data_IF_622570528036
#
_entry.id   IF_622570528036
#
_cell.length_a   1.000
_cell.length_b   1.000
_cell.length_c   1.000
_cell.angle_alpha   90.00
_cell.angle_beta   90.00
_cell.angle_gamma   90.00
#
_symmetry.space_group_name_H-M   'P 1'
#
loop_
_entity.id
_entity.type
_entity.pdbx_description
1 polymer ?
#
# COMPACT_ATOMS: atom_id res chain seq x y z
N UNK A 1 -85.08 -35.70 29.61
CA UNK A 1 -84.10 -36.08 29.95
C UNK A 1 -83.45 -36.20 28.60
N UNK A 2 -82.65 -34.98 28.05
CA UNK A 2 -81.98 -34.66 26.91
C UNK A 2 -80.43 -34.83 26.97
N UNK A 3 -79.99 -35.96 26.04
CA UNK A 3 -78.49 -35.91 26.23
C UNK A 3 -78.25 -35.05 24.83
N UNK A 4 -77.31 -34.43 25.41
CA UNK A 4 -76.04 -33.29 24.14
C UNK A 4 -75.14 -34.00 23.73
N UNK A 5 -75.06 -34.56 22.32
CA UNK A 5 -73.57 -35.29 21.80
C UNK A 5 -73.05 -33.56 21.43
N UNK A 6 -72.08 -33.82 21.92
CA UNK A 6 -70.97 -32.51 21.51
C UNK A 6 -70.13 -33.03 20.43
N UNK A 7 -69.99 -32.93 19.36
CA UNK A 7 -69.12 -32.97 18.68
C UNK A 7 -67.82 -32.26 18.34
N UNK A 8 -66.44 -32.83 18.35
CA UNK A 8 -65.20 -32.22 18.43
C UNK A 8 -64.65 -32.12 16.83
N UNK A 9 -64.50 -30.87 16.71
CA UNK A 9 -63.89 -31.04 15.58
C UNK A 9 -62.31 -30.65 15.35
N UNK A 10 -61.22 -31.25 15.31
CA UNK A 10 -59.94 -31.17 15.26
C UNK A 10 -59.47 -30.69 14.17
N UNK A 11 -59.12 -28.98 14.52
CA UNK A 11 -58.49 -28.75 13.20
C UNK A 11 -56.76 -28.49 13.41
N UNK A 12 -56.49 -29.10 12.57
CA UNK A 12 -55.22 -29.73 11.71
C UNK A 12 -54.76 -28.55 11.94
N UNK A 13 -53.84 -28.00 12.16
CA UNK A 13 -52.95 -26.75 12.28
C UNK A 13 -51.83 -27.33 10.99
N UNK A 14 -51.44 -27.29 9.73
CA UNK A 14 -50.31 -27.30 8.99
C UNK A 14 -49.67 -26.49 9.57
N UNK A 15 -48.29 -26.72 10.37
CA UNK A 15 -46.90 -25.70 10.30
C UNK A 15 -46.16 -26.06 9.04
N UNK A 16 -46.20 -25.13 8.09
CA UNK A 16 -44.97 -25.12 6.98
C UNK A 16 -44.13 -24.54 7.50
N UNK A 17 -43.19 -25.40 7.77
CA UNK A 17 -41.78 -24.94 8.15
C UNK A 17 -41.06 -24.69 7.64
N UNK A 18 -41.00 -23.07 6.83
CA UNK A 18 -40.22 -22.46 5.56
C UNK A 18 -38.70 -23.07 6.32
N UNK A 19 -37.77 -24.13 5.75
CA UNK A 19 -36.51 -23.99 6.09
C UNK A 19 -36.25 -22.44 5.06
N UNK A 20 -35.70 -20.98 6.27
CA UNK A 20 -34.81 -20.33 6.01
C UNK A 20 -33.72 -20.91 5.44
N UNK A 21 -33.21 -21.24 4.49
CA UNK A 21 -31.80 -21.69 4.25
C UNK A 21 -31.56 -20.49 4.81
N UNK A 22 -30.15 -20.31 5.87
CA UNK A 22 -29.41 -19.64 6.32
C UNK A 22 -28.73 -19.22 4.73
N UNK A 23 -28.32 -18.02 4.15
CA UNK A 23 -26.93 -17.87 3.47
C UNK A 23 -26.08 -18.75 4.01
N UNK A 24 -26.01 -19.40 2.60
CA UNK A 24 -24.91 -20.38 2.29
C UNK A 24 -23.60 -19.49 3.10
N UNK A 25 -22.23 -19.84 3.48
CA UNK A 25 -21.71 -18.54 3.93
C UNK A 25 -20.58 -18.43 2.75
N UNK A 26 -19.98 -17.46 2.53
CA UNK A 26 -19.49 -17.51 0.75
C UNK A 26 -18.47 -17.69 1.32
N UNK A 27 -18.07 -18.98 1.06
CA UNK A 27 -16.85 -19.76 0.95
C UNK A 27 -15.61 -18.99 -0.01
N UNK A 28 -14.70 -18.35 -0.27
CA UNK A 28 -13.80 -17.90 -1.01
C UNK A 28 -12.83 -18.94 -1.88
N UNK A 29 -13.18 -20.07 -1.26
CA UNK A 29 -12.18 -21.38 -1.86
C UNK A 29 -13.43 -22.17 -3.22
N UNK A 30 -14.57 -21.90 -2.92
CA UNK A 30 -15.54 -21.85 -3.99
C UNK A 30 -15.94 -21.16 -4.96
N UNK A 31 -15.63 -20.01 -4.70
CA UNK A 31 -15.64 -18.97 -5.83
C UNK A 31 -14.37 -18.74 -6.93
N UNK A 32 -14.82 -19.33 -8.16
CA UNK A 32 -13.90 -19.22 -9.05
C UNK A 32 -13.23 -17.73 -9.94
N UNK A 33 -13.95 -16.17 -8.78
CA UNK A 33 -13.14 -15.40 -9.28
C UNK A 33 -11.80 -15.12 -8.58
N UNK A 34 -11.00 -13.87 -10.00
CA UNK A 34 -9.83 -13.53 -8.96
C UNK A 34 -10.02 -12.96 -7.34
N UNK A 35 -9.21 -12.49 -6.59
CA UNK A 35 -9.03 -11.71 -5.88
C UNK A 35 -9.85 -10.43 -6.29
N UNK A 36 -9.33 -9.27 -7.36
CA UNK A 36 -10.28 -8.43 -7.37
C UNK A 36 -11.57 -9.08 -8.05
N UNK A 37 -11.80 -9.34 -8.77
CA UNK A 37 -13.24 -9.57 -9.31
C UNK A 37 -13.99 -10.05 -8.17
N UNK A 38 -13.76 -11.01 -7.21
CA UNK A 38 -14.46 -11.18 -6.05
C UNK A 38 -14.76 -9.84 -5.23
N UNK A 39 -13.58 -9.03 -4.98
CA UNK A 39 -14.16 -7.96 -3.73
C UNK A 39 -14.27 -6.69 -4.86
N UNK A 40 -14.23 -6.21 -5.82
CA UNK A 40 -15.40 -5.65 -6.70
C UNK A 40 -17.06 -5.52 -7.05
N UNK A 41 -17.06 -7.56 -6.99
CA UNK A 41 -18.46 -7.59 -6.91
C UNK A 41 -19.81 -6.94 -6.26
N UNK A 42 -20.74 -6.83 -6.62
CA UNK A 42 -21.79 -6.27 -6.17
C UNK A 42 -22.25 -7.25 -4.85
N UNK A 43 -22.31 -8.68 -4.91
CA UNK A 43 -22.23 -9.39 -3.57
C UNK A 43 -21.67 -9.29 -2.58
N UNK A 44 -20.21 -8.62 -2.63
CA UNK A 44 -19.16 -8.66 -1.35
C UNK A 44 -19.80 -8.12 -0.45
N UNK A 45 -19.69 -8.64 0.73
CA UNK A 45 -19.85 -8.19 2.03
C UNK A 45 -19.10 -8.21 2.89
N UNK A 46 -17.63 -8.81 2.25
CA UNK A 46 -16.34 -9.31 3.53
C UNK A 46 -16.01 -7.87 4.17
N UNK A 47 -14.42 -7.83 4.74
CA UNK A 47 -13.76 -6.76 4.77
C UNK A 47 -13.08 -6.13 4.35
N UNK A 48 -13.01 -4.64 4.22
CA UNK A 48 -12.00 -4.10 3.13
C UNK A 48 -11.01 -3.89 3.10
N UNK A 49 -10.09 -3.79 1.92
CA UNK A 49 -9.32 -3.50 1.96
C UNK A 49 -8.60 -5.18 1.66
N UNK A 50 -6.78 -4.45 1.64
CA UNK A 50 -6.06 -5.89 2.15
C UNK A 50 -5.87 -6.53 3.61
N UNK A 51 -5.95 -7.39 4.05
CA UNK A 51 -5.61 -7.81 5.03
C UNK A 51 -4.36 -8.80 5.24
N UNK A 52 -3.47 -8.85 6.00
CA UNK A 52 -2.91 -9.87 6.47
C UNK A 52 -3.43 -11.56 6.91
N UNK A 53 -3.15 -12.47 6.18
CA UNK A 53 -3.20 -13.78 6.64
C UNK A 53 -2.12 -14.98 6.42
N UNK A 54 -2.35 -15.91 6.92
CA UNK A 54 -1.22 -16.63 6.11
C UNK A 54 -2.06 -17.93 5.18
N UNK A 55 -0.84 -18.10 4.34
CA UNK A 55 -1.00 -20.01 3.48
C UNK A 55 0.20 -20.92 3.60
N UNK A 56 -0.13 -21.85 3.55
CA UNK A 56 0.34 -22.98 3.26
C UNK A 56 1.34 -23.34 1.90
N UNK A 57 2.38 -22.83 1.89
CA UNK A 57 3.20 -22.96 0.71
C UNK A 57 4.41 -23.95 1.68
N UNK A 58 4.23 -25.15 0.43
CA UNK A 58 5.15 -26.39 0.54
C UNK A 58 4.94 -27.34 1.78
N UNK A 59 4.60 -26.51 2.69
CA UNK A 59 4.38 -27.09 4.26
C UNK A 59 4.71 -26.36 5.18
N UNK A 60 5.43 -25.07 4.85
CA UNK A 60 5.21 -23.94 5.68
C UNK A 60 3.80 -23.02 5.80
N UNK A 61 3.73 -22.11 6.78
CA UNK A 61 2.91 -21.15 6.98
C UNK A 61 3.31 -20.29 6.70
N UNK A 62 3.26 -19.48 5.81
CA UNK A 62 3.58 -17.87 5.47
C UNK A 62 2.80 -16.82 5.40
N UNK A 63 3.16 -15.87 5.61
CA UNK A 63 1.99 -14.52 5.61
C UNK A 63 1.85 -14.01 4.31
N UNK A 64 0.63 -13.57 4.07
CA UNK A 64 0.22 -13.18 2.76
C UNK A 64 -0.56 -12.08 2.88
N UNK A 65 -0.59 -11.37 2.00
CA UNK A 65 -1.82 -10.54 1.75
C UNK A 65 -3.08 -10.80 0.62
N UNK A 66 -4.37 -10.91 1.19
CA UNK A 66 -5.51 -11.14 0.72
C UNK A 66 -6.42 -9.95 0.67
N UNK A 67 -7.26 -9.88 -0.60
CA UNK A 67 -8.40 -9.25 -0.74
C UNK A 67 -9.59 -10.26 -1.57
N UNK A 68 -10.48 -9.62 -0.34
CA UNK A 68 -11.69 -10.39 -1.42
C UNK A 68 -11.89 -11.83 -0.62
N UNK A 69 -10.99 -12.27 0.65
CA UNK A 69 -10.87 -13.22 1.27
C UNK A 69 -9.89 -14.38 0.31
N UNK A 70 -8.87 -13.97 -0.86
CA UNK A 70 -8.17 -15.18 -1.44
C UNK A 70 -6.96 -13.77 -1.53
N UNK A 71 -5.85 -15.04 -1.66
CA UNK A 71 -4.83 -14.12 -2.32
C UNK A 71 -4.23 -13.34 -3.28
N UNK A 72 -3.82 -12.24 -2.95
CA UNK A 72 -3.53 -11.10 -4.03
C UNK A 72 -2.06 -10.99 -5.18
N UNK A 73 -2.32 -11.48 -5.88
CA UNK A 73 -1.45 -10.88 -7.23
C UNK A 73 -2.28 -10.12 -8.27
N UNK A 74 -1.08 -8.89 -7.93
CA UNK A 74 -1.61 -7.36 -8.70
C UNK A 74 -0.36 -6.62 -8.81
N UNK A 75 -0.12 -6.42 -10.10
CA UNK A 75 0.65 -4.73 -10.38
C UNK A 75 -0.09 -3.90 -10.80
N UNK A 76 0.23 -2.67 -10.68
CA UNK A 76 -0.18 -1.71 -10.34
C UNK A 76 0.59 -0.62 -10.65
N UNK A 77 0.86 0.92 -10.74
CA UNK A 77 1.64 1.98 -11.00
C UNK A 77 1.39 3.18 -9.36
N UNK A 78 2.19 3.59 -9.62
CA UNK A 78 2.90 4.63 -8.51
C UNK A 78 2.14 6.28 -9.18
N UNK A 79 1.26 6.96 -9.39
CA UNK A 79 0.85 8.39 -9.44
C UNK A 79 0.54 9.15 -8.33
N UNK A 80 2.08 10.01 -7.89
CA UNK A 80 2.36 10.22 -6.73
C UNK A 80 1.27 11.45 -6.51
N UNK A 81 1.21 12.35 -7.63
CA UNK A 81 0.28 13.47 -7.61
C UNK A 81 -0.79 13.46 -7.72
N UNK A 82 -1.04 11.89 -7.80
CA UNK A 82 -2.64 12.31 -7.79
C UNK A 82 -3.79 13.41 -7.18
N UNK A 83 -3.45 13.00 -5.63
CA UNK A 83 -3.88 13.80 -4.87
C UNK A 83 -3.99 14.93 -4.60
N UNK A 84 -2.38 15.38 -4.82
CA UNK A 84 -1.65 16.55 -4.96
C UNK A 84 -2.13 17.64 -5.63
N UNK A 85 -2.28 16.97 -7.42
CA UNK A 85 -2.79 17.89 -8.48
C UNK A 85 -3.95 18.80 -7.34
N UNK A 86 -5.10 18.91 -6.72
CA UNK A 86 -6.00 19.54 -6.33
C UNK A 86 -5.07 20.85 -4.93
N UNK A 87 -3.81 20.87 -5.27
CA UNK A 87 -2.98 21.83 -4.26
C UNK A 87 -2.46 22.33 -5.32
N UNK A 88 -2.58 22.73 -6.71
CA UNK A 88 -1.98 23.54 -7.74
C UNK A 88 -2.17 24.84 -7.77
N UNK A 89 -3.49 25.29 -6.89
CA UNK A 89 -4.18 26.59 -6.72
C UNK A 89 -4.83 27.07 -5.49
N UNK A 90 -4.74 27.85 -4.81
CA UNK A 90 -5.67 27.85 -3.73
C UNK A 90 -7.35 27.99 -3.92
N UNK A 91 -7.92 27.45 -4.89
CA UNK A 91 -9.22 27.64 -5.41
C UNK A 91 -9.53 26.12 -4.86
N UNK A 92 -8.32 25.13 -4.65
CA UNK A 92 -8.26 23.28 -4.84
C UNK A 92 -9.47 22.87 -5.75
N UNK A 93 -8.83 22.95 -6.62
CA UNK A 93 -10.23 22.46 -7.96
C UNK A 93 -9.43 21.15 -8.25
N UNK A 94 -10.64 20.36 -8.52
CA UNK A 94 -10.63 18.71 -8.82
C UNK A 94 -10.65 17.95 -10.23
N UNK A 95 -10.53 19.05 -11.15
CA UNK A 95 -10.11 19.09 -12.62
C UNK A 95 -9.29 17.96 -12.78
N UNK A 96 -8.11 18.36 -12.67
CA UNK A 96 -7.00 17.60 -12.90
C UNK A 96 -7.17 16.39 -12.25
N UNK A 97 -7.34 15.63 -10.93
CA UNK A 97 -7.66 14.73 -10.53
C UNK A 97 -8.52 13.91 -11.60
N UNK A 98 -9.51 14.00 -11.12
CA UNK A 98 -10.86 13.96 -12.23
C UNK A 98 -10.22 12.99 -13.40
N UNK A 99 -9.82 13.94 -14.65
CA UNK A 99 -9.33 13.06 -15.55
C UNK A 99 -8.07 12.11 -15.55
N UNK A 100 -7.40 12.39 -14.42
CA UNK A 100 -6.09 11.06 -13.94
C UNK A 100 -6.69 9.74 -13.98
N UNK A 101 -7.23 10.17 -12.84
CA UNK A 101 -8.57 8.88 -12.57
C UNK A 101 -9.36 8.05 -14.06
N UNK A 102 -10.27 9.13 -14.98
CA UNK A 102 -10.18 8.57 -16.18
C UNK A 102 -9.41 7.90 -17.02
N UNK A 103 -7.79 8.89 -17.02
CA UNK A 103 -6.78 7.51 -17.84
C UNK A 103 -6.52 6.69 -17.06
N UNK A 104 -6.23 6.33 -15.87
CA UNK A 104 -5.96 5.53 -14.98
C UNK A 104 -7.24 4.22 -15.15
N UNK A 105 -8.16 4.46 -15.36
CA UNK A 105 -9.54 3.86 -15.44
C UNK A 105 -9.36 2.72 -16.74
N UNK A 106 -8.99 4.01 -18.16
CA UNK A 106 -9.34 3.45 -19.69
C UNK A 106 -8.06 2.84 -19.55
N UNK A 107 -7.20 3.08 -19.21
CA UNK A 107 -5.86 1.87 -19.03
C UNK A 107 -5.56 0.80 -17.86
N UNK A 108 -7.10 0.37 -17.47
CA UNK A 108 -7.05 -0.63 -16.34
C UNK A 108 -6.22 -1.05 -15.47
N UNK A 109 -5.86 0.34 -14.95
CA UNK A 109 -4.88 0.06 -13.84
C UNK A 109 -5.92 -0.77 -12.37
N UNK A 110 -5.46 -1.76 -11.93
CA UNK A 110 -6.13 -1.87 -10.74
C UNK A 110 -5.59 -1.36 -9.30
N UNK A 111 -4.65 -0.58 -9.02
CA UNK A 111 -3.89 -0.40 -7.76
C UNK A 111 -3.24 0.75 -8.09
N UNK A 112 -3.34 2.14 -7.42
CA UNK A 112 -2.41 2.47 -6.94
C UNK A 112 -1.64 3.65 -5.67
N UNK A 113 -0.38 3.51 -6.34
CA UNK A 113 -0.09 4.39 -4.91
C UNK A 113 0.04 6.01 -5.08
N UNK A 114 -0.03 6.76 -3.78
CA UNK A 114 -0.14 8.08 -3.81
C UNK A 114 0.29 9.04 -2.71
N UNK A 115 0.70 9.79 -3.12
CA UNK A 115 0.78 11.11 -2.38
C UNK A 115 -0.43 11.31 -0.94
N UNK A 116 -0.36 11.46 0.27
CA UNK A 116 -1.65 11.25 0.91
C UNK A 116 -1.47 12.79 1.20
N UNK A 117 -0.09 13.54 1.49
CA UNK A 117 -0.01 14.74 1.79
C UNK A 117 0.36 16.25 1.08
N UNK A 118 1.00 16.89 1.18
CA UNK A 118 1.73 18.01 0.22
C UNK A 118 2.51 17.72 0.54
N UNK A 119 3.65 17.88 -0.60
CA UNK A 119 4.65 17.34 -1.19
C UNK A 119 5.87 18.57 -0.58
N UNK A 120 5.76 19.51 -0.22
CA UNK A 120 6.56 20.86 0.74
C UNK A 120 5.82 21.67 1.63
N UNK A 121 6.37 21.82 2.55
CA UNK A 121 6.22 22.49 3.83
C UNK A 121 5.21 23.36 4.03
N UNK A 122 5.77 24.68 2.52
CA UNK A 122 4.68 25.47 2.21
C UNK A 122 3.83 25.09 1.48
N UNK A 123 3.29 23.72 1.68
CA UNK A 123 1.99 23.55 0.70
C UNK A 123 0.40 23.16 1.81
N UNK A 124 1.57 22.83 3.24
CA UNK A 124 0.48 22.15 4.26
C UNK A 124 -0.46 23.59 4.55
N UNK A 125 -0.27 24.90 3.94
CA UNK A 125 -1.14 25.39 4.33
C UNK A 125 -2.77 24.82 3.99
N UNK A 126 -2.56 24.49 2.83
CA UNK A 126 -3.98 23.80 1.89
C UNK A 126 -4.73 23.55 2.89
N UNK A 127 -4.11 22.30 3.57
CA UNK A 127 -4.75 21.34 5.12
C UNK A 127 -5.22 22.34 6.32
N UNK A 128 -3.97 23.25 6.91
CA UNK A 128 -4.30 24.14 7.66
C UNK A 128 -5.31 25.20 7.73
N UNK A 129 -5.36 26.14 6.49
CA UNK A 129 -6.34 26.94 5.90
C UNK A 129 -7.96 26.36 5.55
N UNK A 130 -7.62 25.03 4.74
CA UNK A 130 -9.21 24.77 3.83
C UNK A 130 -9.18 23.33 4.45
N UNK A 131 -9.30 23.06 5.77
CA UNK A 131 -8.81 21.65 5.83
C UNK A 131 -10.44 20.82 5.52
N UNK A 132 -11.53 21.56 5.64
CA UNK A 132 -12.73 20.89 5.37
C UNK A 132 -12.88 21.10 3.70
N UNK A 133 -12.42 21.64 2.83
CA UNK A 133 -12.14 21.26 1.40
C UNK A 133 -10.87 20.39 1.38
N UNK A 134 -9.99 20.16 1.83
CA UNK A 134 -9.25 19.46 2.22
C UNK A 134 -9.78 17.52 1.87
N UNK A 135 -10.39 17.44 2.62
CA UNK A 135 -10.78 15.98 3.39
C UNK A 135 -11.65 16.17 2.64
N UNK A 136 -12.85 16.77 2.03
CA UNK A 136 -14.23 16.50 0.89
C UNK A 136 -13.54 16.27 -0.63
N UNK A 137 -12.55 16.69 -1.01
CA UNK A 137 -11.36 16.23 -1.95
C UNK A 137 -10.66 15.18 -2.34
N UNK A 138 -10.53 14.72 -0.75
CA UNK A 138 -10.04 13.26 -0.76
C UNK A 138 -10.76 12.55 -0.58
N UNK A 139 -12.05 12.77 -0.18
CA UNK A 139 -13.37 11.69 0.25
C UNK A 139 -13.54 12.07 -1.45
N UNK A 140 -14.06 12.79 -1.98
CA UNK A 140 -14.25 12.47 -3.51
C UNK A 140 -13.52 11.88 -4.56
N UNK A 141 -11.99 12.21 -4.22
CA UNK A 141 -11.13 11.04 -5.02
C UNK A 141 -11.42 9.24 -4.82
N UNK A 142 -11.82 9.64 -3.57
CA UNK A 142 -12.11 7.84 -3.17
C UNK A 142 -13.54 7.20 -3.74
N UNK A 143 -14.61 8.22 -3.89
CA UNK A 143 -15.44 7.68 -4.46
C UNK A 143 -15.22 7.26 -6.23
N UNK A 144 -14.47 8.94 -6.73
CA UNK A 144 -14.65 8.25 -7.90
C UNK A 144 -13.27 6.84 -8.22
N UNK A 145 -12.27 6.32 -7.24
CA UNK A 145 -11.62 4.94 -7.33
C UNK A 145 -12.72 4.17 -6.98
N UNK A 146 -13.49 4.40 -6.26
CA UNK A 146 -14.36 3.15 -6.14
C UNK A 146 -15.41 3.01 -7.30
N UNK A 147 -15.99 4.04 -7.85
CA UNK A 147 -16.36 3.66 -9.27
C UNK A 147 -16.21 3.52 -10.21
N UNK A 148 -14.45 3.63 -10.50
CA UNK A 148 -13.59 2.95 -11.22
C UNK A 148 -12.74 1.81 -11.18
N UNK A 149 -12.97 1.14 -9.79
CA UNK A 149 -12.58 0.40 -9.22
C UNK A 149 -11.14 -0.26 -9.00
N UNK A 150 -10.55 0.95 -8.71
CA UNK A 150 -8.94 1.23 -8.16
C UNK A 150 -8.94 1.12 -6.85
N UNK A 151 -8.12 0.60 -6.90
CA UNK A 151 -7.59 0.53 -5.52
C UNK A 151 -6.56 1.22 -4.92
N UNK A 152 -5.89 1.90 -3.72
CA UNK A 152 -5.63 3.38 -3.30
C UNK A 152 -4.56 2.60 -2.21
N UNK A 153 -3.22 3.07 -2.34
CA UNK A 153 -2.20 3.29 -1.65
C UNK A 153 -1.70 4.38 -1.02
N UNK A 154 -2.50 5.34 -0.06
CA UNK A 154 -2.23 6.25 0.15
C UNK A 154 -0.98 6.29 1.47
N UNK A 155 -0.08 6.95 0.52
CA UNK A 155 1.39 7.05 1.50
C UNK A 155 1.23 8.57 2.28
N UNK A 156 0.77 8.27 3.44
CA UNK A 156 0.44 9.48 4.42
C UNK A 156 1.81 10.68 4.32
N UNK A 157 2.69 10.21 4.54
CA UNK A 157 3.65 11.66 5.15
C UNK A 157 4.93 11.24 3.74
N UNK A 158 4.71 12.10 2.34
CA UNK A 158 5.97 11.81 1.73
C UNK A 158 6.70 12.38 1.50
N UNK A 159 7.23 13.34 2.39
CA UNK A 159 8.77 13.87 2.27
C UNK A 159 8.96 13.93 3.93
N UNK A 160 10.21 13.51 4.37
CA UNK A 160 10.95 13.24 5.61
C UNK A 160 10.58 15.16 6.12
N UNK A 161 11.67 16.01 5.27
CA UNK A 161 10.84 17.50 5.98
C UNK A 161 9.76 18.41 5.85
N UNK A 162 9.30 17.84 5.36
CA UNK A 162 8.12 18.88 5.14
C UNK A 162 7.26 19.50 6.54
N UNK A 163 6.91 18.66 7.01
CA UNK A 163 6.26 18.44 8.85
C UNK A 163 7.03 19.56 9.87
N UNK A 164 8.52 18.52 9.90
CA UNK A 164 9.34 19.55 10.15
C UNK A 164 9.47 21.05 10.27
N UNK A 165 9.64 20.90 9.13
CA UNK A 165 9.79 22.55 8.18
C UNK A 165 8.72 23.26 8.25
N UNK A 166 7.78 22.96 8.47
CA UNK A 166 6.24 23.50 8.57
C UNK A 166 6.58 24.27 10.53
N UNK A 167 6.84 23.08 11.56
CA UNK A 167 6.67 24.12 12.37
C UNK A 167 8.35 24.70 13.30
N UNK A 168 9.31 24.72 12.23
CA UNK A 168 10.74 24.81 12.78
C UNK A 168 11.30 24.08 13.69
N UNK A 169 10.76 23.05 13.71
CA UNK A 169 11.89 21.73 14.50
C UNK A 169 13.05 20.58 13.51
N UNK A 170 13.36 20.38 14.33
CA UNK A 170 14.41 19.07 13.51
C UNK A 170 13.70 18.05 13.24
N UNK A 171 14.55 17.21 12.15
CA UNK A 171 13.53 15.80 11.51
C UNK A 171 13.62 15.28 12.53
N UNK A 172 14.41 15.20 13.99
CA UNK A 172 14.34 14.07 14.53
C UNK A 172 13.27 13.83 15.86
N UNK A 173 11.90 15.19 15.44
CA UNK A 173 11.05 15.49 15.84
C UNK A 173 9.89 14.67 16.01
N UNK A 174 10.23 14.09 14.55
CA UNK A 174 9.11 12.61 14.16
C UNK A 174 9.14 11.68 15.33
N UNK A 175 10.36 11.44 15.90
CA UNK A 175 10.25 10.72 16.99
C UNK A 175 10.09 11.10 18.63
N UNK A 176 9.97 11.99 18.51
CA UNK A 176 9.72 12.84 19.87
C UNK A 176 8.37 13.26 19.76
N UNK A 177 7.44 12.16 21.11
CA UNK A 177 6.44 12.25 21.44
C UNK A 177 5.77 13.43 21.80
N UNK A 178 6.67 14.78 22.56
CA UNK A 178 5.95 16.01 22.96
C UNK A 178 6.63 17.01 21.49
N UNK A 179 6.50 16.81 20.43
CA UNK A 179 6.90 17.82 19.30
C UNK A 179 5.15 17.81 18.68
N UNK A 180 6.19 18.97 17.95
CA UNK A 180 4.30 19.83 17.07
C UNK A 180 4.37 18.83 15.45
N UNK A 181 5.59 18.01 15.36
CA UNK A 181 5.71 17.62 14.21
C UNK A 181 5.04 16.06 14.16
N UNK A 182 5.34 14.96 16.25
CA UNK A 182 4.66 13.79 16.02
C UNK A 182 3.47 14.18 16.27
N UNK A 183 2.48 15.38 16.93
CA UNK A 183 1.53 15.81 16.97
C UNK A 183 0.25 15.90 16.04
N UNK A 184 0.87 16.57 14.97
CA UNK A 184 0.46 16.46 13.74
C UNK A 184 0.66 15.33 13.17
N UNK A 185 1.53 14.58 12.89
CA UNK A 185 1.49 13.19 12.53
C UNK A 185 0.26 12.66 12.98
N UNK A 186 0.22 12.73 14.39
CA UNK A 186 -1.48 11.94 14.96
C UNK A 186 -2.76 12.30 14.31
N UNK A 187 -2.72 13.78 14.60
CA UNK A 187 -3.95 14.40 14.03
C UNK A 187 -4.09 14.09 12.46
N UNK A 188 -3.41 14.54 11.52
CA UNK A 188 -3.06 14.21 10.03
C UNK A 188 -4.00 12.72 9.54
N UNK A 189 -3.06 12.03 10.75
CA UNK A 189 -3.68 10.65 10.39
C UNK A 189 -4.84 10.37 10.71
N UNK A 190 -5.34 10.88 11.67
CA UNK A 190 -6.49 10.44 12.22
C UNK A 190 -7.13 11.16 11.64
N UNK A 191 -7.28 12.50 10.76
CA UNK A 191 -8.30 12.89 9.51
C UNK A 191 -8.32 12.10 8.41
N UNK A 192 -7.35 11.77 8.03
CA UNK A 192 -7.12 10.72 6.79
C UNK A 192 -8.08 9.20 6.62
N UNK A 193 -7.56 8.83 7.85
CA UNK A 193 -8.07 7.37 7.98
C UNK A 193 -10.15 7.50 8.40
N UNK A 194 -10.19 8.80 9.35
CA UNK A 194 -11.08 8.58 9.28
C UNK A 194 -12.27 8.97 8.22
N UNK A 195 -11.65 9.77 7.03
CA UNK A 195 -12.39 10.89 5.86
C UNK A 195 -12.45 9.25 5.11
N UNK A 196 -11.22 8.41 4.86
CA UNK A 196 -11.19 7.09 4.17
C UNK A 196 -11.37 5.78 4.21
N UNK A 197 -11.38 5.31 5.58
CA UNK A 197 -11.50 4.18 6.08
C UNK A 197 -12.46 2.94 5.63
N UNK A 198 -13.83 4.16 5.10
CA UNK A 198 -14.97 3.16 4.75
C UNK A 198 -15.03 3.03 2.89
N UNK A 199 -14.52 3.76 2.50
CA UNK A 199 -14.18 3.51 1.16
C UNK A 199 -13.50 1.98 0.86
N UNK A 200 -14.42 1.37 -0.04
CA UNK A 200 -13.87 0.00 -0.62
C UNK A 200 -11.98 0.11 -1.46
N UNK A 201 -11.99 1.56 -2.27
CA UNK A 201 -10.91 1.42 -2.51
C UNK A 201 -9.50 1.96 -1.99
N UNK A 202 -9.84 2.11 -0.45
CA UNK A 202 -8.34 1.67 0.26
C UNK A 202 -7.91 0.60 0.37
N UNK A 203 -6.42 0.28 0.00
CA UNK A 203 -6.19 -0.89 0.35
C UNK A 203 -5.17 -1.08 1.17
N UNK A 204 -4.20 -0.40 1.58
CA UNK A 204 -3.59 -0.29 3.02
C UNK A 204 -3.30 1.06 2.93
N UNK A 205 -2.76 0.88 4.47
CA UNK A 205 -2.30 2.57 4.92
C UNK A 205 -0.82 2.16 4.88
N UNK A 206 -0.27 3.45 4.44
CA UNK A 206 1.36 3.12 4.24
C UNK A 206 1.56 4.60 4.95
N UNK A 207 2.84 4.75 5.65
CA UNK A 207 3.05 6.00 6.65
C UNK A 207 3.51 6.75 6.06
N UNK A 208 4.81 6.98 4.74
CA UNK A 208 5.65 7.65 3.77
C UNK A 208 5.71 7.09 2.82
N UNK A 209 7.23 8.00 2.10
CA UNK A 209 7.98 7.95 1.12
C UNK A 209 9.59 7.46 1.77
N UNK A 210 9.83 6.36 1.74
CA UNK A 210 11.68 6.47 1.86
C UNK A 210 12.25 6.49 2.74
N UNK A 211 11.50 6.56 4.06
CA UNK A 211 12.25 7.48 5.26
C UNK A 211 13.46 6.75 6.27
N UNK A 212 13.11 5.57 5.26
CA UNK A 212 15.06 4.75 5.47
C UNK A 212 15.56 5.35 4.68
N UNK A 213 15.83 5.61 4.01
CA UNK A 213 16.94 6.61 2.69
C UNK A 213 17.63 7.87 4.20
N UNK A 214 16.31 8.59 4.82
CA UNK A 214 17.44 9.38 5.69
C UNK A 214 17.46 8.41 6.85
N UNK A 215 17.22 7.50 7.12
CA UNK A 215 17.71 7.01 8.85
C UNK A 215 18.97 6.89 8.65
N UNK A 216 19.90 7.67 10.10
CA UNK A 216 20.82 7.95 10.27
C UNK A 216 22.41 8.77 9.60
N UNK A 217 21.59 8.98 8.05
CA UNK A 217 22.84 9.19 7.23
C UNK A 217 22.14 10.98 6.76
N UNK A 218 22.61 11.65 6.18
CA UNK A 218 22.35 12.68 5.27
C UNK A 218 22.17 12.01 3.78
N UNK A 219 21.29 12.41 3.16
CA UNK A 219 21.05 11.98 1.80
C UNK A 219 20.73 13.23 0.74
N UNK A 220 21.01 13.31 -0.36
CA UNK A 220 20.85 14.12 -1.27
C UNK A 220 18.88 14.37 -1.21
N UNK A 221 18.25 15.25 -1.11
CA UNK A 221 16.63 15.18 -1.13
C UNK A 221 15.85 15.19 0.06
N UNK A 222 16.90 14.15 1.23
CA UNK A 222 16.54 14.23 2.71
C UNK A 222 17.00 14.43 3.60
N UNK A 223 16.54 14.98 5.04
CA UNK A 223 17.29 15.22 5.95
C UNK A 223 17.17 14.02 6.69
N UNK A 224 18.88 14.13 7.47
CA UNK A 224 18.81 12.68 8.37
C UNK A 224 17.85 12.82 9.74
N UNK A 225 17.57 11.32 9.89
CA UNK A 225 16.67 11.08 11.10
C UNK A 225 17.46 9.82 11.77
N UNK A 226 17.44 9.91 12.88
CA UNK A 226 17.89 8.63 13.87
C UNK A 226 16.77 7.65 13.47
N UNK A 227 17.16 6.30 13.42
CA UNK A 227 16.78 5.38 12.86
C UNK A 227 15.88 5.16 13.96
N UNK A 228 16.05 5.54 15.15
CA UNK A 228 14.94 5.30 16.55
C UNK A 228 14.00 5.99 16.40
N UNK A 229 14.21 7.04 15.90
CA UNK A 229 13.09 8.12 15.56
C UNK A 229 12.17 7.99 14.32
N UNK A 230 12.66 7.21 13.48
CA UNK A 230 11.52 6.79 12.85
C UNK A 230 11.24 5.69 12.92
N UNK A 231 11.39 4.47 13.70
CA UNK A 231 10.61 3.84 14.54
C UNK A 231 9.97 4.18 15.53
N UNK A 232 10.12 5.43 16.59
CA UNK A 232 9.04 5.70 16.64
C UNK A 232 7.44 6.05 15.99
N UNK A 233 7.98 6.88 15.27
CA UNK A 233 7.17 7.41 14.37
C UNK A 233 6.20 6.48 13.63
N UNK A 234 6.76 5.46 13.11
CA UNK A 234 5.77 4.42 12.14
C UNK A 234 4.97 3.13 13.71
N UNK A 235 5.79 3.46 14.70
CA UNK A 235 4.91 2.84 15.95
C UNK A 235 3.79 3.68 15.99
N UNK A 236 3.87 4.53 16.46
CA UNK A 236 2.94 5.54 16.50
C UNK A 236 1.40 6.09 16.22
N UNK A 237 2.10 6.03 14.46
CA UNK A 237 1.14 5.91 13.36
C UNK A 237 0.58 4.42 13.28
N UNK A 238 1.05 3.50 13.70
CA UNK A 238 0.63 2.01 13.51
C UNK A 238 -0.61 1.80 14.55
N UNK A 239 -0.23 2.21 15.70
CA UNK A 239 -1.24 2.16 16.67
C UNK A 239 -2.50 2.80 17.15
N UNK A 240 -2.32 3.79 15.90
CA UNK A 240 -3.33 4.88 15.83
C UNK A 240 -3.97 4.33 15.03
N UNK A 241 -3.64 3.57 13.90
CA UNK A 241 -4.46 3.11 12.50
C UNK A 241 -5.30 2.02 13.02
N UNK A 242 -4.73 1.38 14.09
CA UNK A 242 -5.47 0.06 14.62
C UNK A 242 -6.49 0.26 15.35
N UNK A 243 -6.46 1.71 16.11
CA UNK A 243 -7.64 2.26 16.91
C UNK A 243 -8.81 2.55 16.02
N UNK A 244 -8.68 3.29 14.58
CA UNK A 244 -9.28 3.55 13.82
C UNK A 244 -9.81 2.81 13.12
N UNK A 245 -8.83 2.23 12.02
CA UNK A 245 -9.68 1.51 10.90
C UNK A 245 -9.91 -0.26 11.57
N UNK A 246 -11.64 -0.25 11.35
CA UNK A 246 -11.96 -1.99 11.73
C UNK A 246 -11.76 -3.08 10.84
N UNK A 247 -11.17 -2.23 10.11
CA UNK A 247 -11.52 -3.29 8.50
C UNK A 247 -10.62 -4.59 8.74
N UNK A 248 -8.89 -3.96 9.78
CA UNK A 248 -7.54 -4.63 9.99
C UNK A 248 -7.02 -4.40 8.41
N UNK A 249 -7.08 -3.48 7.64
CA UNK A 249 -5.56 -3.59 6.33
C UNK A 249 -4.28 -3.45 6.99
N UNK A 250 -3.50 -4.11 6.63
CA UNK A 250 -2.04 -3.79 6.02
C UNK A 250 -1.75 -2.39 5.98
N UNK A 251 -1.02 -2.48 7.53
CA UNK A 251 -0.58 -1.19 7.88
C UNK A 251 1.29 -0.91 7.46
N UNK A 252 1.82 -0.47 6.91
CA UNK A 252 3.18 -0.43 5.74
C UNK A 252 3.67 0.78 6.40
N UNK A 253 5.12 1.03 6.02
CA UNK A 253 6.22 1.36 6.22
C UNK A 253 6.49 2.93 5.16
N UNK A 254 5.87 1.89 3.49
CA UNK A 254 6.69 2.80 2.47
C UNK A 254 8.04 2.69 2.40
N UNK A 255 9.28 2.10 2.84
CA UNK A 255 10.62 2.26 2.82
C UNK A 255 11.09 1.83 1.47
N UNK A 256 11.97 2.43 1.00
CA UNK A 256 12.88 2.01 0.13
C UNK A 256 13.93 0.96 0.35
N UNK A 257 14.85 0.34 -0.66
CA UNK A 257 15.06 -0.84 -0.12
C UNK A 257 16.60 -0.71 1.24
N UNK A 258 16.55 -1.12 2.19
CA UNK A 258 17.64 -0.79 2.91
C UNK A 258 19.01 -0.79 2.40
N UNK A 259 19.71 0.03 2.60
CA UNK A 259 21.36 0.09 2.19
C UNK A 259 22.12 -0.87 2.81
N UNK A 260 23.04 -1.44 1.86
CA UNK A 260 23.87 -2.68 2.24
C UNK A 260 24.75 -2.35 3.61
N UNK A 261 24.40 -0.99 4.02
CA UNK A 261 25.61 -1.01 5.58
C UNK A 261 24.36 -0.31 6.28
N UNK A 262 23.17 -0.46 6.63
CA UNK A 262 22.30 0.39 6.90
C UNK A 262 22.36 0.15 8.88
N UNK A 263 22.45 -1.53 8.95
CA UNK A 263 23.36 -1.39 9.91
C UNK A 263 24.09 -0.98 11.07
N UNK A 264 25.43 -1.00 9.84
CA UNK A 264 26.15 -0.35 10.38
C UNK A 264 26.32 0.81 10.80
N UNK A 265 25.86 1.82 10.21
CA UNK A 265 25.66 3.04 9.73
C UNK A 265 24.87 3.32 11.56
N UNK A 266 24.04 2.63 11.15
CA UNK A 266 23.65 3.01 13.12
C UNK A 266 23.88 2.85 14.12
N UNK A 267 24.52 1.54 14.25
CA UNK A 267 24.92 1.21 15.14
C UNK A 267 26.58 1.31 15.48
N UNK A 268 27.33 1.77 14.63
CA UNK A 268 28.89 2.61 14.05
C UNK A 268 29.47 3.30 13.70
N UNK A 269 28.30 3.96 13.14
CA UNK A 269 28.59 5.17 12.06
C UNK A 269 29.85 4.66 10.83
N UNK A 270 29.00 3.69 10.25
CA UNK A 270 30.39 2.56 9.24
C UNK A 270 30.03 2.49 8.15
N UNK A 271 30.35 1.94 7.04
CA UNK A 271 30.18 1.80 5.68
C UNK A 271 30.39 0.61 5.47
N UNK A 272 30.71 -0.24 6.80
CA UNK A 272 30.70 -2.01 6.46
C UNK A 272 29.66 -2.41 5.97
N UNK A 273 29.73 -3.47 5.37
CA UNK A 273 28.40 -3.98 4.53
C UNK A 273 27.94 -5.36 5.81
N UNK A 274 26.55 -4.82 5.72
CA UNK A 274 25.71 -5.78 6.77
C UNK A 274 25.64 -7.10 6.06
N UNK A 275 25.83 -8.24 7.35
CA UNK A 275 25.20 -9.54 6.92
C UNK A 275 23.38 -9.63 6.87
N UNK A 276 22.99 -10.81 6.13
CA UNK A 276 21.58 -10.84 6.22
C UNK A 276 21.20 -11.14 7.47
N UNK A 277 21.65 -11.28 8.21
CA UNK A 277 20.74 -11.33 9.91
C UNK A 277 20.68 -9.99 10.12
N UNK A 278 21.50 -9.02 10.21
CA UNK A 278 21.54 -7.23 10.20
C UNK A 278 21.00 -6.79 9.15
N UNK A 279 21.04 -7.17 8.31
CA UNK A 279 19.60 -7.00 7.37
C UNK A 279 18.41 -6.71 7.88
N UNK A 280 17.99 -8.46 8.21
CA UNK A 280 16.70 -8.47 9.11
C UNK A 280 16.36 -7.71 10.63
N UNK A 281 17.23 -7.36 11.36
CA UNK A 281 17.39 -6.43 12.50
C UNK A 281 16.94 -5.06 11.94
N UNK A 282 17.46 -4.39 10.89
CA UNK A 282 17.27 -3.46 10.44
C UNK A 282 15.92 -3.37 9.70
N UNK A 283 15.78 -4.01 8.95
CA UNK A 283 14.09 -4.70 8.67
C UNK A 283 12.98 -4.18 9.73
N UNK A 284 13.27 -5.04 10.70
CA UNK A 284 12.35 -4.87 11.68
C UNK A 284 12.78 -3.46 12.79
N UNK A 285 13.45 -3.05 12.99
CA UNK A 285 13.58 -1.77 13.70
C UNK A 285 12.60 -0.79 12.59
N UNK A 286 12.86 -0.45 11.52
CA UNK A 286 12.46 0.02 10.32
C UNK A 286 10.58 -0.35 9.61
N UNK A 287 10.71 -1.60 10.31
CA UNK A 287 9.05 -2.13 10.27
C UNK A 287 8.86 -1.91 11.40
N UNK A 288 8.74 -1.54 12.67
CA UNK A 288 8.13 -1.93 13.96
C UNK A 288 6.82 -2.31 14.06
N UNK A 289 6.59 -3.64 14.98
CA UNK A 289 5.29 -3.89 15.63
C UNK A 289 4.61 -2.36 15.51
N UNK A 290 2.96 -2.00 15.61
CA UNK A 290 2.30 -3.35 14.82
C UNK A 290 2.27 -2.92 13.49
N UNK A 291 2.94 -2.70 12.97
CA UNK A 291 2.90 -2.63 11.18
C UNK A 291 2.79 -4.24 10.97
N UNK A 292 2.21 -4.53 9.39
CA UNK A 292 2.17 -5.48 9.31
C UNK A 292 2.72 -5.94 8.20
N UNK A 293 2.85 -4.43 6.95
CA UNK A 293 3.92 -4.79 5.73
C UNK A 293 4.89 -3.98 5.71
N UNK A 294 5.99 -4.48 4.85
CA UNK A 294 6.92 -4.43 4.65
C UNK A 294 7.13 -4.47 3.41
N UNK A 295 7.80 -2.91 2.91
CA UNK A 295 7.87 -2.38 1.42
C UNK A 295 9.59 -2.20 1.17
N UNK A 296 9.71 -2.50 -0.01
CA UNK A 296 10.98 -2.03 -0.84
C UNK A 296 10.97 -1.34 -2.21
N UNK A 297 11.53 -0.11 -2.18
CA UNK A 297 12.05 0.55 -3.81
C UNK A 297 13.01 -0.40 -4.72
N UNK A 298 12.55 -0.98 -5.61
CA UNK A 298 13.75 -1.32 -6.12
C UNK A 298 13.98 -1.04 -7.11
N UNK A 299 15.77 -0.45 -7.74
CA UNK A 299 15.36 0.38 -8.83
C UNK A 299 17.13 -0.65 -9.48
N UNK A 300 17.60 -1.36 -8.04
CA UNK A 300 18.92 -1.37 -8.25
C UNK A 300 18.99 -3.60 -9.33
N UNK A 301 19.74 -4.33 -10.24
CA UNK A 301 19.68 -4.81 -10.55
C UNK A 301 20.54 -6.29 -9.31
N UNK A 302 21.23 -5.81 -8.44
CA UNK A 302 21.77 -6.58 -7.48
C UNK A 302 22.34 -6.24 -5.87
N UNK A 303 22.30 -6.62 -4.92
CA UNK A 303 22.61 -6.35 -3.25
C UNK A 303 23.72 -7.28 -3.15
N UNK A 304 24.65 -6.44 -1.95
CA UNK A 304 25.44 -7.08 -1.75
C UNK A 304 25.19 -7.73 -0.08
N UNK A 305 25.69 -8.60 0.42
CA UNK A 305 25.62 -8.65 1.85
C UNK A 305 27.10 -9.71 1.88
N UNK A 306 27.40 -9.33 3.53
CA UNK A 306 28.77 -9.65 3.82
C UNK A 306 29.23 -11.44 4.05
N UNK A 307 28.41 -11.72 4.64
CA UNK A 307 28.03 -13.11 4.63
C UNK A 307 27.04 -14.28 3.24
N UNK A 308 26.75 -13.64 2.25
CA UNK A 308 26.17 -14.13 0.85
C UNK A 308 26.95 -13.75 -0.53
N UNK A 309 27.90 -11.95 -0.38
CA UNK A 309 28.30 -11.69 -1.69
C UNK A 309 27.16 -10.88 -2.52
N UNK A 310 27.45 -10.75 -3.29
CA UNK A 310 26.48 -10.65 -4.26
C UNK A 310 25.47 -11.45 -4.83
N UNK A 311 24.14 -11.11 -4.64
CA UNK A 311 22.90 -11.46 -5.26
C UNK A 311 22.20 -10.50 -6.11
N UNK A 312 22.03 -11.19 -7.17
CA UNK A 312 21.15 -10.63 -8.30
C UNK A 312 19.33 -10.11 -7.80
N UNK A 313 18.71 -9.56 -8.46
CA UNK A 313 17.23 -8.81 -8.02
C UNK A 313 16.10 -9.90 -8.00
N UNK A 314 16.26 -11.55 -8.50
CA UNK A 314 15.63 -12.26 -7.80
C UNK A 314 15.81 -13.14 -6.38
N UNK A 315 16.65 -13.03 -6.29
CA UNK A 315 17.52 -13.47 -4.99
C UNK A 315 17.75 -12.46 -3.71
N UNK A 316 18.07 -11.01 -3.73
CA UNK A 316 17.46 -9.86 -3.48
C UNK A 316 15.90 -10.26 -2.84
N UNK A 317 15.14 -10.49 -4.17
CA UNK A 317 13.28 -10.46 -3.20
C UNK A 317 12.97 -11.39 -2.33
N UNK A 318 13.96 -12.78 -2.68
CA UNK A 318 13.84 -14.11 -2.05
C UNK A 318 14.20 -13.52 -0.72
N UNK A 319 15.43 -13.24 -0.29
CA UNK A 319 15.92 -12.61 1.07
C UNK A 319 15.10 -11.39 1.76
N UNK A 320 14.46 -10.74 1.34
CA UNK A 320 13.41 -9.91 1.45
C UNK A 320 12.01 -10.32 2.00
N UNK A 321 11.94 -10.96 1.02
CA UNK A 321 10.46 -11.94 1.58
C UNK A 321 10.89 -13.05 2.24
N UNK A 322 11.91 -13.45 2.74
CA UNK A 322 12.33 -14.40 3.68
C UNK A 322 12.07 -13.40 5.12
N UNK A 323 13.09 -12.55 4.86
CA UNK A 323 13.13 -11.41 6.52
C UNK A 323 11.51 -10.92 6.46
N UNK A 324 10.84 -10.75 5.80
CA UNK A 324 9.59 -10.31 6.08
C UNK A 324 8.78 -11.18 7.00
N UNK A 325 8.92 -12.61 6.37
CA UNK A 325 8.35 -13.30 7.15
C UNK A 325 9.09 -14.03 8.59
N UNK A 326 10.28 -14.22 8.38
CA UNK A 326 11.05 -13.91 10.04
C UNK A 326 10.12 -12.91 10.50
N UNK A 327 9.93 -11.65 10.44
CA UNK A 327 8.99 -10.38 11.08
C UNK A 327 7.61 -10.84 11.41
N UNK A 328 7.46 -11.52 10.50
CA UNK A 328 5.69 -12.22 10.59
C UNK A 328 4.99 -11.04 9.71
N UNK A 329 5.75 -10.76 8.61
CA UNK A 329 5.10 -9.63 7.84
C UNK A 329 4.69 -9.74 6.34
N UNK A 330 4.28 -9.28 5.69
CA UNK A 330 3.89 -9.37 4.27
C UNK A 330 4.76 -8.79 3.73
N UNK A 331 5.15 -8.87 2.46
CA UNK A 331 5.94 -7.63 1.40
C UNK A 331 5.50 -7.71 0.30
N UNK A 332 5.73 -6.27 0.20
CA UNK A 332 5.83 -5.93 -1.63
C UNK A 332 6.75 -4.76 -1.91
N UNK A 333 6.72 -4.52 -3.46
CA UNK A 333 7.13 -3.78 -3.96
C UNK A 333 6.63 -2.65 -4.29
N UNK A 334 7.08 -1.51 -3.69
CA UNK A 334 6.81 -0.09 -3.70
C UNK A 334 7.01 0.80 -4.54
N UNK A 335 7.89 0.43 -5.68
CA UNK A 335 8.53 1.19 -6.68
C UNK A 335 9.49 0.45 -7.21
N UNK A 336 9.12 0.65 -8.43
CA UNK A 336 10.14 0.09 -9.57
C UNK A 336 10.25 0.25 -10.65
N UNK A 337 11.32 0.60 -11.74
CA UNK A 337 11.27 1.27 -13.30
C UNK A 337 12.76 1.24 -13.69
N UNK A 338 12.68 1.55 -15.10
CA UNK A 338 14.24 1.59 -15.20
C UNK A 338 14.54 3.12 -15.90
N UNK A 339 15.57 3.74 -15.93
CA UNK A 339 15.75 5.35 -16.67
C UNK A 339 15.17 4.57 -17.70
N UNK A 340 14.60 5.77 -18.37
CA UNK A 340 13.97 6.43 -19.79
C UNK A 340 15.45 6.95 -20.75
N UNK A 341 15.75 5.93 -21.63
CA UNK A 341 16.63 5.67 -22.27
C UNK A 341 15.61 5.41 -23.70
N UNK A 342 15.85 5.77 -24.74
CA UNK A 342 15.17 5.39 -26.00
C UNK A 342 14.56 4.15 -26.09
N UNK A 343 15.59 3.17 -26.21
CA UNK A 343 15.71 1.61 -26.43
C UNK A 343 15.30 0.55 -25.60
N UNK A 344 16.12 0.76 -24.51
CA UNK A 344 17.15 -0.09 -23.39
C UNK A 344 15.67 -0.15 -22.21
N UNK A 345 14.58 0.27 -22.59
CA UNK A 345 13.76 0.53 -20.67
C UNK A 345 12.64 -0.35 -21.20
N UNK A 346 12.00 -1.15 -22.41
CA UNK A 346 11.02 -2.38 -22.03
C UNK A 346 12.30 -3.00 -21.56
N UNK A 347 12.78 -3.78 -21.86
CA UNK A 347 13.82 -4.52 -20.99
C UNK A 347 13.99 -4.58 -19.84
N UNK A 348 14.55 -3.87 -19.14
CA UNK A 348 14.34 -3.29 -17.71
C UNK A 348 13.33 -3.37 -17.17
N UNK A 349 12.00 -3.05 -17.69
CA UNK A 349 11.22 -2.90 -16.95
C UNK A 349 10.45 -4.77 -17.06
N UNK A 350 10.70 -5.00 -18.83
CA UNK A 350 10.81 -6.84 -18.00
C UNK A 350 10.70 -7.46 -17.29
N UNK A 351 12.58 -7.29 -17.46
CA UNK A 351 13.43 -7.89 -16.42
C UNK A 351 12.89 -7.58 -14.50
N UNK A 352 12.01 -6.87 -14.55
CA UNK A 352 11.46 -6.26 -13.17
C UNK A 352 10.43 -7.66 -12.99
N UNK A 353 9.42 -7.39 -13.53
CA UNK A 353 8.10 -8.18 -14.13
C UNK A 353 8.95 -9.67 -13.75
N UNK A 354 9.44 -9.72 -14.64
CA UNK A 354 9.95 -11.78 -14.79
C UNK A 354 10.37 -12.05 -12.99
N UNK A 355 11.31 -11.33 -12.59
CA UNK A 355 11.40 -11.33 -10.94
C UNK A 355 10.51 -11.42 -10.01
N UNK A 356 9.70 -10.24 -10.38
CA UNK A 356 8.32 -10.46 -9.45
C UNK A 356 7.29 -11.56 -9.84
N UNK A 357 7.00 -11.87 -11.20
CA UNK A 357 6.35 -12.91 -11.13
C UNK A 357 7.04 -14.05 -10.69
N UNK A 358 8.62 -14.28 -11.05
CA UNK A 358 9.22 -15.62 -10.17
C UNK A 358 9.39 -15.76 -9.03
N UNK A 359 9.57 -14.60 -8.46
CA UNK A 359 9.28 -14.71 -6.99
C UNK A 359 8.00 -14.42 -6.06
N UNK A 360 6.93 -14.26 -7.07
CA UNK A 360 5.15 -14.08 -6.65
C UNK A 360 5.18 -12.97 -5.00
N UNK A 361 5.66 -11.89 -5.72
CA UNK A 361 5.94 -10.55 -5.24
C UNK A 361 4.09 -10.31 -5.36
N UNK A 362 3.55 -10.32 -4.46
CA UNK A 362 2.37 -9.85 -4.38
C UNK A 362 1.30 -8.92 -4.79
N UNK A 363 2.26 -7.30 -4.59
CA UNK A 363 1.98 -5.88 -5.10
C UNK A 363 3.39 -5.98 -5.45
N UNK A 364 3.33 -5.29 -6.77
CA UNK A 364 4.55 -4.51 -7.31
C UNK A 364 3.99 -2.88 -8.05
N UNK A 365 4.80 -2.11 -7.72
CA UNK A 365 3.91 -0.64 -8.29
C UNK A 365 5.02 -0.23 -9.08
N UNK A 366 4.89 0.13 -10.35
CA UNK A 366 5.27 1.08 -11.29
C UNK A 366 5.66 2.40 -10.98
N UNK A 367 6.66 2.78 -10.71
CA UNK A 367 7.18 4.42 -10.92
C UNK A 367 7.64 4.99 -12.14
N UNK A 368 6.93 6.11 -12.50
CA UNK A 368 5.48 6.64 -11.74
C UNK A 368 4.69 7.22 -13.10
N UNK A 369 3.25 6.95 -13.49
CA UNK A 369 2.30 8.01 -14.13
C UNK A 369 1.97 9.01 -14.04
N UNK A 370 2.11 10.29 -14.44
CA UNK A 370 1.96 11.44 -14.44
C UNK A 370 1.20 11.82 -16.01
N UNK A 371 -0.09 12.28 -16.03
CA UNK A 371 -0.95 12.97 -17.30
C UNK A 371 -0.35 13.89 -17.70
N UNK A 372 0.17 15.00 -17.37
CA UNK A 372 0.28 15.96 -18.06
C UNK A 372 2.06 16.68 -17.75
N UNK A 373 3.04 15.48 -17.61
CA UNK A 373 4.14 15.75 -17.63
C UNK A 373 5.27 14.71 -17.92
N UNK A 374 5.87 14.83 -18.65
CA UNK A 374 6.91 14.05 -18.88
C UNK A 374 8.64 14.89 -17.98
N UNK A 375 8.53 14.21 -16.91
CA UNK A 375 9.93 14.30 -16.06
C UNK A 375 10.97 13.05 -16.05
N UNK A 376 11.70 13.56 -15.83
CA UNK A 376 12.80 12.15 -16.05
C UNK A 376 12.41 10.48 -15.68
N UNK A 377 11.76 10.80 -14.68
CA UNK A 377 11.04 9.23 -14.23
C UNK A 377 9.90 9.21 -14.08
N UNK A 378 8.93 10.26 -14.80
CA UNK A 378 7.42 9.75 -15.54
C UNK A 378 7.14 9.58 -16.38
N UNK A 379 6.25 8.70 -16.66
CA UNK A 379 5.76 8.57 -18.37
C UNK A 379 4.12 9.09 -18.32
N UNK A 380 3.57 9.15 -19.33
CA UNK A 380 2.33 9.77 -19.96
C UNK A 380 1.96 8.17 -20.87
N UNK A 381 0.44 8.32 -20.82
CA UNK A 381 -0.23 7.04 -21.21
C UNK A 381 -0.49 6.96 -22.79
N UNK A 382 -0.23 8.48 -23.57
CA UNK A 382 -0.33 8.52 -24.84
C UNK A 382 1.19 8.46 -25.34
N UNK A 383 2.42 8.54 -24.61
CA UNK A 383 3.49 7.92 -24.97
C UNK A 383 4.10 6.99 -25.41
N UNK A 384 4.92 6.58 -26.32
CA UNK A 384 5.83 5.15 -26.44
C UNK A 384 6.09 4.10 -25.29
N UNK A 385 6.45 5.00 -24.60
CA UNK A 385 6.78 4.49 -23.29
C UNK A 385 5.72 3.98 -22.19
N UNK A 386 5.00 4.75 -22.17
CA UNK A 386 3.70 4.33 -21.35
C UNK A 386 3.05 3.62 -21.77
N UNK A 387 2.56 3.65 -23.28
CA UNK A 387 1.76 2.63 -23.71
C UNK A 387 2.60 1.07 -23.78
N UNK A 388 3.97 1.11 -23.27
CA UNK A 388 4.16 -0.31 -23.29
C UNK A 388 4.58 -0.97 -21.74
N UNK A 389 4.34 0.60 -20.74
CA UNK A 389 4.44 -0.01 -19.40
C UNK A 389 3.35 -0.24 -19.08
N UNK A 390 1.91 -0.05 -19.56
CA UNK A 390 0.51 -0.38 -19.68
C UNK A 390 0.17 -1.41 -19.89
N UNK A 391 0.65 -1.97 -21.35
CA UNK A 391 0.53 -3.54 -21.88
C UNK A 391 1.42 -3.94 -21.03
N UNK A 392 2.56 -3.79 -20.53
CA UNK A 392 2.92 -4.88 -19.44
C UNK A 392 2.40 -5.19 -18.13
N UNK A 393 1.46 -4.38 -17.98
CA UNK A 393 0.81 -4.15 -16.35
C UNK A 393 -0.08 -5.23 -16.83
N UNK A 394 -0.75 -4.80 -17.75
CA UNK A 394 -1.91 -6.02 -18.07
C UNK A 394 -1.56 -7.19 -18.22
N UNK A 395 -0.75 -7.46 -19.13
CA UNK A 395 0.15 -8.56 -19.46
C UNK A 395 0.72 -9.55 -18.13
N UNK A 396 1.25 -9.19 -17.16
CA UNK A 396 1.08 -9.68 -15.99
C UNK A 396 0.19 -9.89 -15.17
N UNK A 397 -1.10 -8.98 -14.97
CA UNK A 397 -2.31 -8.43 -14.06
C UNK A 397 -3.01 -10.36 -14.90
N UNK A 398 -2.64 -10.59 -15.98
CA UNK A 398 -3.18 -11.99 -16.29
C UNK A 398 -2.57 -12.84 -16.62
N UNK A 399 -1.68 -12.57 -16.36
CA UNK A 399 -0.64 -13.78 -16.08
C UNK A 399 -1.18 -14.30 -14.35
N UNK A 400 -1.03 -13.49 -13.56
CA UNK A 400 -1.54 -13.43 -11.91
C UNK A 400 -2.61 -14.16 -11.92
N UNK A 401 -3.06 -13.78 -12.41
CA UNK A 401 -5.02 -14.55 -11.81
C UNK A 401 -4.71 -16.09 -12.39
N UNK A 402 -3.85 -16.54 -12.65
CA UNK A 402 -3.80 -18.71 -12.90
C UNK A 402 -2.29 -18.66 -11.96
N UNK A 403 -1.72 -17.80 -10.71
CA UNK A 403 -1.01 -18.14 -10.42
C UNK A 403 -1.24 -18.74 -8.84
N UNK A 404 -0.76 -20.27 -8.71
CA UNK A 404 -0.80 -20.93 -7.73
C UNK A 404 0.34 -20.63 -6.64
N UNK A 405 0.17 -20.83 -5.63
CA UNK A 405 1.26 -21.19 -4.64
C UNK A 405 2.14 -22.53 -4.31
#
# INVERSE_FOLDING_TARGET
MFSFVASLLALTAIVVCGCEKTPEKDDPATDSRSALERYWAEDYTGELGIQQGELQVKGETVPRMFLGGKPLYVTGMNCYNLFVQCHESNSMKTENMEKTVEVLKAEQVPIVRLSGSPYAASQLHFYFDQKQKYLENLEYLATLCDEAHILLIPSIFWNTASVPEYYKEDPAAWGLTTSKTYSHMLGYTSDIVNTLKDHKCVAMWEFGNEFSLAADIQMAGYAAIPASAVSTAYKGFADLIKTLDPHGRVIASGNSIMRNSQYHQMTQASWTTDSYAEYVEMCGILNPDPMTGMSEHIYEDARVFSDKGTVNRSEQIAYAKQAAAELGKVYYVGEFTGPRTAEGDSLMVRKHFISYYAQRVQISLMWNFARNAEIEWSFRADTPYGRMAFNMMREYNERFKTVTE
#
